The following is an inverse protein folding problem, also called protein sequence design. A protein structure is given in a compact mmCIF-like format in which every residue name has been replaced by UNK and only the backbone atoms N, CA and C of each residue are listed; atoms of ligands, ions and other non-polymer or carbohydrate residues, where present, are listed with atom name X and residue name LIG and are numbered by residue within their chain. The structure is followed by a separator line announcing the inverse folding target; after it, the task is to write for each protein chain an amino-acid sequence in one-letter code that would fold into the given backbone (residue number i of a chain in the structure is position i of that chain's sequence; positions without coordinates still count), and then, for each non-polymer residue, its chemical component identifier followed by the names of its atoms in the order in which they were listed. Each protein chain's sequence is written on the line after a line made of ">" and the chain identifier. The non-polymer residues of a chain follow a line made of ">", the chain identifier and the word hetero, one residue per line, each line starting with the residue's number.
data_IF_468104200037
#
_entry.id   IF_468104200037
#
_cell.length_a   1.000
_cell.length_b   1.000
_cell.length_c   1.000
_cell.angle_alpha   90.00
_cell.angle_beta   90.00
_cell.angle_gamma   90.00
#
_symmetry.space_group_name_H-M   'P 1'
#
loop_
_entity.id
_entity.type
_entity.pdbx_description
1 polymer ?
#
# COMPACT_ATOMS: atom_id res chain seq x y z
N UNK A 1 -3.78 2.52 -31.01
CA UNK A 1 -3.16 1.76 -29.97
C UNK A 1 -3.19 2.40 -28.64
N UNK A 2 -4.64 1.77 -27.76
CA UNK A 2 -4.08 2.44 -26.88
C UNK A 2 -3.85 1.42 -25.78
N UNK A 3 -2.58 1.00 -25.21
CA UNK A 3 -2.32 0.65 -24.41
C UNK A 3 -2.42 0.51 -23.13
N UNK A 4 -3.66 -0.53 -22.60
CA UNK A 4 -4.93 -0.34 -21.65
C UNK A 4 -3.69 -1.06 -20.42
N UNK A 5 -3.38 -0.19 -19.61
CA UNK A 5 -2.53 -0.67 -18.63
C UNK A 5 -3.64 -1.03 -17.41
N UNK A 6 -3.68 -2.12 -17.41
CA UNK A 6 -4.53 -3.28 -16.60
C UNK A 6 -4.00 -3.38 -15.08
N UNK A 7 -3.13 -2.72 -14.71
CA UNK A 7 -2.94 -2.80 -13.44
C UNK A 7 -3.55 -1.87 -12.60
N UNK A 8 -4.17 -0.98 -13.22
CA UNK A 8 -5.01 -0.22 -12.81
C UNK A 8 -6.40 -1.52 -11.73
N UNK A 9 -6.96 -2.30 -11.69
CA UNK A 9 -7.75 -3.03 -11.18
C UNK A 9 -6.93 -4.25 -9.86
N UNK A 10 -6.09 -3.79 -9.89
CA UNK A 10 -5.10 -5.09 -9.37
C UNK A 10 -4.15 -4.47 -7.43
N UNK A 11 -5.01 -4.60 -6.91
CA UNK A 11 -4.60 -4.13 -5.30
C UNK A 11 -3.85 -5.20 -4.39
N UNK A 12 -2.88 -4.51 -3.77
CA UNK A 12 -1.90 -5.24 -3.52
C UNK A 12 -2.22 -5.23 -1.84
N UNK A 13 -2.34 -6.52 -0.59
CA UNK A 13 -2.91 -6.72 0.43
C UNK A 13 -1.53 -6.03 1.05
N UNK A 14 -2.19 -5.84 2.67
CA UNK A 14 -1.10 -5.66 3.41
C UNK A 14 -0.01 -6.40 4.04
N UNK A 15 -0.31 -7.95 3.99
CA UNK A 15 1.13 -8.58 4.07
C UNK A 15 2.14 -9.11 2.88
N UNK A 16 1.59 -8.84 1.77
CA UNK A 16 2.02 -8.67 0.61
C UNK A 16 3.30 -7.30 0.43
N UNK A 17 2.26 -5.98 0.93
CA UNK A 17 2.88 -5.01 1.00
C UNK A 17 4.33 -4.73 2.01
N UNK A 18 3.90 -5.45 3.23
CA UNK A 18 5.09 -5.46 4.14
C UNK A 18 6.35 -6.47 3.78
N UNK A 19 5.57 -7.16 3.48
CA UNK A 19 7.14 -8.48 2.61
C UNK A 19 7.88 -7.64 1.39
N UNK A 20 7.17 -7.32 0.40
CA UNK A 20 7.50 -6.10 -0.51
C UNK A 20 8.30 -5.56 -0.30
N UNK A 21 8.06 -4.62 0.53
CA UNK A 21 8.46 -3.04 0.95
C UNK A 21 9.65 -3.30 2.37
N UNK A 22 9.70 -4.27 2.97
CA UNK A 22 10.56 -4.68 4.14
C UNK A 22 9.92 -4.07 5.24
N UNK A 23 8.83 -3.99 5.68
CA UNK A 23 8.46 -2.98 7.02
C UNK A 23 7.37 -4.25 7.55
N UNK A 24 7.39 -3.70 9.14
CA UNK A 24 6.52 -4.76 9.56
C UNK A 24 4.70 -3.93 9.46
N UNK A 25 3.94 -5.14 9.72
CA UNK A 25 2.49 -4.56 9.66
C UNK A 25 2.10 -3.37 10.56
N UNK A 26 2.87 -3.32 11.97
CA UNK A 26 2.86 -1.75 13.25
C UNK A 26 3.42 -0.58 11.82
N UNK A 27 4.31 -0.70 11.51
CA UNK A 27 4.95 0.61 10.85
C UNK A 27 4.15 1.03 9.63
N UNK A 28 3.39 -0.10 9.23
CA UNK A 28 2.06 0.28 7.69
C UNK A 28 1.35 1.14 8.34
N UNK A 29 0.43 0.16 9.37
CA UNK A 29 -0.35 0.50 10.13
C UNK A 29 -0.19 2.16 10.79
N UNK A 30 0.94 2.01 10.79
CA UNK A 30 1.45 3.51 12.06
C UNK A 30 1.42 4.74 10.91
N UNK A 31 2.18 4.42 9.57
CA UNK A 31 1.71 5.37 8.67
C UNK A 31 0.41 6.02 7.91
N UNK A 32 -0.19 4.64 7.56
CA UNK A 32 -1.42 5.20 7.23
C UNK A 32 -2.51 5.70 8.71
N UNK A 33 -2.10 5.26 9.78
CA UNK A 33 -2.75 5.90 10.68
C UNK A 33 -2.07 7.97 11.15
N UNK A 34 -1.20 7.63 10.76
CA UNK A 34 -0.44 8.97 11.07
C UNK A 34 -0.71 9.90 9.44
N UNK A 35 -1.27 9.72 8.80
CA UNK A 35 -1.77 10.02 7.28
C UNK A 35 -0.40 10.39 6.27
N UNK A 36 0.50 9.72 6.75
CA UNK A 36 2.00 9.75 6.21
C UNK A 36 1.99 9.11 4.41
N UNK A 37 0.96 7.86 4.56
CA UNK A 37 0.66 7.13 3.41
C UNK A 37 -0.53 5.74 3.92
N UNK A 38 -1.30 5.84 3.58
CA UNK A 38 -2.62 4.92 3.39
C UNK A 38 -3.14 4.46 1.97
N UNK A 39 -3.91 3.29 2.02
CA UNK A 39 -4.38 2.18 0.66
C UNK A 39 -4.89 3.51 0.06
N UNK A 40 -4.61 3.34 -1.26
CA UNK A 40 -5.19 4.70 -2.47
C UNK A 40 -6.42 3.49 -3.20
N UNK A 41 -6.08 2.24 -2.90
CA UNK A 41 -7.43 1.74 -3.94
C UNK A 41 -8.71 1.63 -3.48
N UNK A 42 -8.17 1.00 -2.25
CA UNK A 42 -8.93 0.42 -0.87
C UNK A 42 -9.23 0.60 0.50
N UNK A 43 -9.76 1.36 0.76
CA UNK A 43 -9.77 1.37 2.93
C UNK A 43 -10.44 0.86 3.37
N UNK A 44 -10.00 -0.35 4.21
CA UNK A 44 -10.84 -0.94 5.01
C UNK A 44 -12.10 0.27 5.80
N UNK A 45 -12.97 -0.13 5.53
CA UNK A 45 -14.39 0.34 6.18
C UNK A 45 -15.38 -0.56 7.33
N UNK A 46 -15.13 -2.28 7.64
CA UNK A 46 -15.71 -2.64 8.27
C UNK A 46 -15.04 -4.11 8.58
N UNK A 47 -15.81 -4.75 9.43
CA UNK A 47 -14.85 -6.25 8.91
C UNK A 47 -15.39 -6.90 7.77
N UNK A 48 -14.60 -7.86 7.57
CA UNK A 48 -14.23 -8.27 6.18
C UNK A 48 -13.75 -7.67 5.10
N UNK A 49 -13.87 -5.97 5.12
CA UNK A 49 -12.98 -5.37 4.28
C UNK A 49 -11.46 -5.36 4.19
N UNK A 50 -10.68 -5.57 3.48
CA UNK A 50 -9.44 -5.04 3.45
C UNK A 50 -8.51 -4.24 2.60
N UNK A 51 -7.67 -3.59 3.66
CA UNK A 51 -6.86 -2.48 3.09
C UNK A 51 -6.08 -3.09 1.61
N UNK A 52 -6.46 -2.29 0.62
CA UNK A 52 -6.20 -2.56 -0.99
C UNK A 52 -4.85 -1.46 -1.27
N UNK A 53 -3.46 -1.86 -1.55
CA UNK A 53 -3.11 -0.94 -2.05
C UNK A 53 -2.44 -1.43 -3.97
N UNK A 54 -2.06 0.19 -4.34
CA UNK A 54 -1.85 0.29 -5.47
C UNK A 54 -0.28 -0.34 -5.94
N UNK A 55 -0.03 -0.36 -6.96
CA UNK A 55 1.77 -0.55 -7.37
C UNK A 55 2.07 1.11 -6.87
N UNK A 56 1.61 2.06 -7.37
CA UNK A 56 2.51 3.51 -6.96
C UNK A 56 2.34 3.27 -5.50
N UNK A 57 1.20 3.23 -4.64
CA UNK A 57 1.63 2.88 -3.23
C UNK A 57 2.50 1.83 -2.30
N UNK A 58 3.09 0.94 -3.01
CA UNK A 58 4.06 0.67 -2.59
C UNK A 58 5.20 1.08 -3.04
N UNK A 59 5.42 1.73 -3.99
CA UNK A 59 6.76 2.31 -4.59
C UNK A 59 7.16 3.45 -3.99
N UNK A 60 5.94 4.38 -3.36
CA UNK A 60 5.67 5.40 -2.23
C UNK A 60 6.19 5.09 -0.95
N UNK A 61 5.62 3.78 -0.23
CA UNK A 61 5.92 3.14 0.60
C UNK A 61 7.56 2.68 0.74
N UNK A 62 8.83 2.47 -0.80
CA UNK A 62 9.27 1.90 -0.63
C UNK A 62 11.07 3.01 -0.19
N UNK A 63 10.16 3.95 -0.65
CA UNK A 63 10.78 5.78 -0.96
C UNK A 63 10.80 6.51 0.45
N UNK A 64 9.73 6.40 1.24
CA UNK A 64 9.25 6.82 2.78
C UNK A 64 9.83 5.59 3.71
N UNK A 65 10.62 4.78 3.30
CA UNK A 65 11.35 3.81 4.25
C UNK A 65 12.64 4.27 4.13
N UNK A 66 13.35 3.75 2.24
CA UNK A 66 14.58 4.86 2.92
C UNK A 66 15.15 5.95 3.00
N UNK A 67 13.71 7.02 3.35
CA UNK A 67 13.86 8.45 3.63
C UNK A 67 14.05 8.44 5.07
N UNK A 68 13.61 7.45 5.96
CA UNK A 68 13.19 6.76 7.16
C UNK A 68 14.56 6.22 7.62
N UNK A 69 15.26 5.61 6.65
CA UNK A 69 16.17 4.91 7.22
C UNK A 69 17.13 5.64 7.75
#
# INVERSE_FOLDING_TARGET
>A
MTDTNTDSNLGYRSPQVCKVVGITYRQLDYWDRSGLLGPSMQVASGSGTQRLYTFQDIVTLRVIKRLKD
#
